data_IF_068451173734
#
_entry.id   IF_068451173734
#
_cell.length_a   1.000
_cell.length_b   1.000
_cell.length_c   1.000
_cell.angle_alpha   90.00
_cell.angle_beta   90.00
_cell.angle_gamma   90.00
#
_symmetry.space_group_name_H-M   'P 1'
#
loop_
_entity.id
_entity.type
_entity.pdbx_description
1 polymer ?
#
# COMPACT_ATOMS: atom_id res chain seq x y z
N UNK A 1 16.50 -3.95 -0.92
CA UNK A 1 14.97 -3.12 -0.65
C UNK A 1 15.53 -2.04 0.39
N UNK A 2 14.85 -1.09 0.14
CA UNK A 2 15.10 0.00 1.25
C UNK A 2 14.26 -0.13 2.19
N UNK A 3 13.85 0.68 3.48
CA UNK A 3 12.65 0.50 4.57
C UNK A 3 11.68 1.42 3.71
N UNK A 4 10.54 0.84 4.34
CA UNK A 4 9.30 0.97 4.06
C UNK A 4 8.56 2.05 5.02
N UNK A 5 8.25 3.48 4.53
CA UNK A 5 7.81 4.18 5.43
C UNK A 5 6.42 4.10 5.92
N UNK A 6 5.79 3.39 5.48
CA UNK A 6 4.49 2.71 6.08
C UNK A 6 4.52 1.41 6.96
N UNK A 7 5.76 1.00 7.19
CA UNK A 7 5.75 0.30 8.34
C UNK A 7 5.68 0.74 9.75
N UNK A 8 6.18 2.55 9.50
CA UNK A 8 6.28 2.77 10.82
C UNK A 8 4.75 3.74 11.52
N UNK A 9 4.57 3.48 12.84
CA UNK A 9 3.47 4.27 13.25
C UNK A 9 3.43 5.75 12.98
N UNK A 10 2.49 5.93 13.59
CA UNK A 10 2.64 8.09 13.13
C UNK A 10 3.65 8.17 14.68
N UNK A 11 4.24 7.46 15.29
CA UNK A 11 4.84 8.24 16.40
C UNK A 11 6.07 7.86 15.87
N UNK A 12 6.61 6.53 15.83
CA UNK A 12 7.39 6.35 14.75
C UNK A 12 7.85 7.58 13.41
N UNK A 13 7.45 7.69 13.23
CA UNK A 13 7.43 8.82 12.19
C UNK A 13 7.88 10.06 12.84
N UNK A 14 7.31 10.37 13.55
CA UNK A 14 7.47 11.62 14.35
C UNK A 14 9.07 11.40 15.15
N UNK A 15 9.68 10.48 15.50
CA UNK A 15 11.05 9.83 15.76
C UNK A 15 11.87 10.26 14.98
N UNK A 16 11.56 9.71 13.50
CA UNK A 16 12.64 9.56 12.73
C UNK A 16 12.54 10.96 12.11
N UNK A 17 11.59 12.02 11.61
CA UNK A 17 11.82 13.45 11.21
C UNK A 17 12.39 14.10 11.95
N UNK A 18 12.52 13.81 13.46
CA UNK A 18 13.29 14.61 14.55
C UNK A 18 14.64 14.13 14.54
N UNK A 19 15.01 13.17 14.24
CA UNK A 19 16.22 12.65 13.99
C UNK A 19 17.49 12.53 12.55
N UNK A 20 16.15 12.94 11.44
CA UNK A 20 16.57 13.72 10.55
C UNK A 20 17.17 15.24 10.32
N UNK A 21 16.50 16.04 11.58
CA UNK A 21 16.69 17.14 11.47
C UNK A 21 15.87 18.20 11.51
N UNK A 22 14.27 17.84 11.08
CA UNK A 22 13.54 18.11 10.99
C UNK A 22 12.20 18.68 12.16
N UNK A 23 11.40 19.49 11.79
CA UNK A 23 10.18 20.01 13.00
C UNK A 23 9.69 18.59 12.98
N UNK A 24 8.84 18.50 14.12
CA UNK A 24 7.78 17.47 14.39
C UNK A 24 6.60 17.94 13.62
N UNK A 25 6.11 19.14 13.07
CA UNK A 25 5.09 19.09 12.11
C UNK A 25 5.13 18.50 11.08
N UNK A 26 6.64 18.21 9.97
CA UNK A 26 6.92 17.26 8.94
C UNK A 26 6.25 15.74 8.98
N UNK A 27 6.13 15.35 10.10
CA UNK A 27 6.03 14.01 10.59
C UNK A 27 4.17 13.68 9.78
N UNK A 28 3.54 14.55 10.71
CA UNK A 28 1.87 14.80 9.95
C UNK A 28 2.10 15.13 8.39
N UNK A 29 2.78 16.16 8.13
CA UNK A 29 2.96 16.14 6.23
C UNK A 29 2.82 15.00 5.62
N UNK A 30 4.24 14.44 6.41
CA UNK A 30 4.71 12.98 5.35
C UNK A 30 3.47 11.97 5.95
N UNK A 31 3.23 11.99 7.18
CA UNK A 31 1.86 10.80 7.41
C UNK A 31 0.75 11.25 6.47
N UNK A 32 0.21 11.84 6.19
CA UNK A 32 -1.34 12.70 5.50
C UNK A 32 -0.60 12.31 4.34
N UNK A 33 0.43 12.59 3.44
CA UNK A 33 0.60 12.11 2.58
C UNK A 33 0.64 10.50 1.54
N UNK A 34 1.24 10.17 2.67
CA UNK A 34 1.55 8.39 2.25
C UNK A 34 0.07 7.91 2.58
N UNK A 35 -0.79 8.16 3.42
CA UNK A 35 -1.89 7.29 3.87
C UNK A 35 -2.94 7.84 2.38
N UNK A 36 -2.55 9.13 1.35
CA UNK A 36 -3.22 9.46 0.72
C UNK A 36 -2.54 8.54 -0.66
N UNK A 37 -1.65 7.61 -0.53
CA UNK A 37 -1.09 6.91 -2.02
C UNK A 37 -0.19 8.09 -2.55
N UNK A 38 0.64 8.78 -1.50
CA UNK A 38 1.58 9.48 -2.62
C UNK A 38 2.69 8.94 -2.39
N UNK A 39 3.34 8.60 -3.45
CA UNK A 39 5.21 8.45 -3.21
C UNK A 39 5.74 9.66 -2.20
N UNK A 40 7.02 9.40 -1.77
CA UNK A 40 7.49 10.37 -0.87
C UNK A 40 7.90 12.07 -1.74
N UNK A 41 7.96 11.47 -3.07
CA UNK A 41 8.79 12.27 -3.76
C UNK A 41 7.20 13.08 -4.43
N UNK A 42 6.41 12.52 -4.68
CA UNK A 42 5.03 13.75 -4.79
C UNK A 42 4.30 13.94 -3.67
N UNK A 43 4.98 14.09 -2.42
CA UNK A 43 4.36 14.85 -1.26
C UNK A 43 4.45 16.57 -1.48
N UNK A 44 3.87 17.18 -1.94
CA UNK A 44 3.98 18.44 -1.97
C UNK A 44 4.78 19.60 -0.99
N UNK A 45 3.96 19.28 0.03
CA UNK A 45 4.42 19.76 1.43
C UNK A 45 5.56 19.86 2.02
N UNK A 46 6.59 18.95 1.46
CA UNK A 46 8.17 18.27 2.04
C UNK A 46 8.64 19.28 1.57
N UNK A 47 10.03 19.63 1.45
CA UNK A 47 11.15 20.42 1.21
C UNK A 47 11.51 19.04 0.23
N UNK A 48 12.36 19.62 -1.33
CA UNK A 48 13.32 18.79 -1.86
C UNK A 48 14.31 17.78 -1.08
N UNK A 49 15.30 18.78 -0.25
CA UNK A 49 16.14 18.44 0.48
C UNK A 49 15.40 17.12 1.25
N UNK A 50 14.53 17.08 1.85
CA UNK A 50 14.24 16.08 3.13
C UNK A 50 13.53 15.18 2.08
N UNK A 51 12.82 15.34 0.88
CA UNK A 51 12.67 14.15 0.50
C UNK A 51 13.60 13.52 -0.13
N UNK A 52 14.54 14.34 -0.63
CA UNK A 52 15.83 12.91 -1.11
C UNK A 52 16.14 12.20 0.05
N UNK A 53 16.70 13.65 1.50
CA UNK A 53 16.74 12.45 2.28
C UNK A 53 16.51 11.12 2.89
N UNK A 54 14.80 11.20 2.87
CA UNK A 54 14.02 10.08 3.17
C UNK A 54 14.17 8.81 2.09
N UNK A 55 14.68 9.75 0.51
CA UNK A 55 14.54 7.92 -0.55
C UNK A 55 16.09 7.44 -0.73
N UNK A 56 17.25 8.29 0.19
CA UNK A 56 18.33 7.46 0.34
C UNK A 56 17.82 6.11 1.34
N UNK A 57 17.22 6.24 2.40
CA UNK A 57 17.21 4.49 3.58
C UNK A 57 15.73 4.15 3.31
N UNK A 58 14.74 5.08 2.60
CA UNK A 58 13.77 4.37 2.38
C UNK A 58 13.28 4.42 0.77
N UNK A 59 12.21 3.35 0.17
CA UNK A 59 11.70 2.99 -1.03
C UNK A 59 10.45 4.54 -1.43
N UNK A 60 10.65 5.37 -2.26
CA UNK A 60 9.60 6.05 -2.86
C UNK A 60 8.50 5.62 -3.02
N UNK A 61 8.82 5.02 -3.96
CA UNK A 61 7.16 3.77 -4.18
C UNK A 61 7.48 2.74 -4.07
N UNK A 62 6.75 1.73 -2.74
CA UNK A 62 7.10 0.56 -2.34
C UNK A 62 6.55 -0.72 -3.41
N UNK A 63 5.63 0.02 -3.39
CA UNK A 63 4.19 -0.83 -4.86
C UNK A 63 4.10 -0.01 -5.83
N UNK A 64 3.66 -0.58 -7.04
CA UNK A 64 3.34 -0.15 -7.67
C UNK A 64 1.95 -1.04 -8.69
N UNK A 65 1.16 -0.34 -9.09
CA UNK A 65 0.15 -1.32 -10.20
C UNK A 65 0.85 -1.62 -11.73
N UNK A 66 1.49 -2.82 -11.53
CA UNK A 66 2.02 -3.06 -12.79
C UNK A 66 0.95 -3.07 -14.21
N UNK A 67 -0.38 -3.74 -13.54
CA UNK A 67 -1.69 -4.27 -14.77
C UNK A 67 -2.87 -4.21 -13.72
N UNK A 68 -3.78 -3.69 -14.40
CA UNK A 68 -5.20 -3.88 -13.93
C UNK A 68 -6.04 -4.72 -15.26
N UNK A 69 -6.81 -5.15 -14.57
CA UNK A 69 -7.56 -5.87 -15.44
C UNK A 69 -9.25 -5.76 -15.19
N UNK A 70 -9.98 -5.25 -15.92
CA UNK A 70 -11.56 -5.33 -15.48
C UNK A 70 -12.40 -6.40 -16.07
N UNK A 71 -13.29 -6.71 -15.34
CA UNK A 71 -14.37 -7.64 -15.19
C UNK A 71 -15.78 -6.93 -15.67
N UNK A 72 -16.63 -7.60 -16.42
CA UNK A 72 -17.89 -6.98 -16.82
C UNK A 72 -18.94 -6.18 -15.32
N UNK A 73 -18.70 -7.20 -14.59
CA UNK A 73 -19.52 -6.96 -13.08
C UNK A 73 -18.81 -5.83 -12.43
N UNK A 74 -17.65 -5.32 -12.91
CA UNK A 74 -17.04 -4.09 -11.51
C UNK A 74 -16.18 -4.43 -11.17
N UNK A 75 -15.35 -5.73 -11.18
CA UNK A 75 -14.24 -6.22 -10.36
C UNK A 75 -13.12 -5.70 -11.04
N UNK A 76 -12.10 -5.40 -10.86
CA UNK A 76 -10.99 -5.13 -10.52
C UNK A 76 -9.92 -5.81 -9.88
N UNK A 77 -9.04 -6.31 -10.81
CA UNK A 77 -7.69 -7.05 -10.66
C UNK A 77 -6.52 -6.63 -10.39
N UNK A 78 -5.71 -6.29 -9.92
CA UNK A 78 -4.23 -5.49 -9.81
C UNK A 78 -3.51 -6.64 -9.76
N UNK A 79 -2.19 -6.62 -10.34
CA UNK A 79 -1.44 -7.12 -10.47
C UNK A 79 -0.12 -6.61 -9.66
N UNK A 80 0.09 -6.29 -8.54
CA UNK A 80 1.18 -5.23 -7.65
C UNK A 80 2.56 -5.37 -8.03
N UNK A 81 3.59 -5.06 -8.16
CA UNK A 81 4.99 -5.23 -8.13
C UNK A 81 5.86 -4.17 -6.57
N UNK A 82 5.85 -4.85 -6.09
CA UNK A 82 6.70 -4.79 -5.18
C UNK A 82 8.34 -4.25 -5.52
N UNK A 83 9.33 -3.23 -4.61
CA UNK A 83 10.29 -3.08 -4.64
C UNK A 83 11.35 -3.97 -5.00
N UNK A 84 11.51 -5.40 -4.77
CA UNK A 84 12.10 -6.75 -5.04
C UNK A 84 11.64 -7.58 -6.74
N UNK A 85 10.62 -6.67 -6.96
CA UNK A 85 10.29 -7.44 -8.12
C UNK A 85 9.07 -8.38 -8.54
N UNK A 86 9.28 -8.70 -6.94
CA UNK A 86 8.11 -9.63 -6.71
C UNK A 86 6.80 -9.41 -7.01
N UNK A 87 6.09 -10.08 -7.43
CA UNK A 87 4.31 -10.32 -7.91
C UNK A 87 3.52 -10.73 -7.12
N UNK A 88 2.12 -9.65 -6.60
CA UNK A 88 0.97 -10.50 -5.82
C UNK A 88 -0.22 -9.53 -6.59
N UNK A 89 -0.92 -10.43 -6.13
CA UNK A 89 -2.60 -10.38 -6.92
C UNK A 89 -3.42 -9.37 -6.07
N UNK A 90 -4.37 -8.34 -5.82
CA UNK A 90 -5.30 -7.84 -5.33
C UNK A 90 -6.33 -7.77 -6.27
N UNK A 91 -8.01 -7.62 -5.74
CA UNK A 91 -9.12 -7.20 -6.17
C UNK A 91 -9.60 -6.80 -5.35
N UNK A 92 -10.32 -5.41 -6.21
CA UNK A 92 -11.31 -4.80 -5.63
C UNK A 92 -12.68 -5.27 -5.89
N UNK A 93 -13.74 -5.11 -5.09
CA UNK A 93 -15.41 -5.48 -5.79
C UNK A 93 -16.18 -4.97 -5.23
N UNK A 94 -17.15 -3.92 -6.56
CA UNK A 94 -18.00 -3.34 -6.04
C UNK A 94 -19.18 -4.04 -5.28
N UNK A 95 -19.64 -3.41 -3.88
CA UNK A 95 -20.65 -3.76 -3.63
C UNK A 95 -21.71 -2.94 -3.55
N UNK A 96 -22.88 -3.15 -2.50
CA UNK A 96 -24.41 -2.08 -2.29
C UNK A 96 -23.73 -0.90 -1.30
N UNK A 97 -22.84 -1.74 0.10
CA UNK A 97 -22.03 -1.11 0.54
C UNK A 97 -21.02 -0.28 0.60
N UNK A 98 -20.29 -0.57 -0.82
CA UNK A 98 -19.16 0.35 -0.79
C UNK A 98 -18.13 -0.78 -1.60
N UNK A 99 -16.93 -0.22 -1.39
CA UNK A 99 -15.54 -1.08 -2.16
C UNK A 99 -15.34 -2.31 -0.98
N UNK A 100 -14.71 -3.72 -1.73
CA UNK A 100 -14.30 -4.58 -0.58
C UNK A 100 -12.92 -4.78 -1.13
N UNK A 101 -11.95 -4.49 -1.06
CA UNK A 101 -10.68 -4.86 -1.32
C UNK A 101 -10.50 -6.37 -1.04
N UNK A 102 -9.96 -6.93 -1.31
CA UNK A 102 -8.99 -8.48 -1.26
C UNK A 102 -7.91 -8.18 -1.29
N UNK A 103 -6.68 -8.14 -0.29
CA UNK A 103 -5.34 -8.05 -0.61
C UNK A 103 -4.62 -9.39 0.08
N UNK A 104 -3.26 -9.39 -0.66
CA UNK A 104 -2.64 -10.83 -0.19
C UNK A 104 -1.78 -10.37 1.10
N UNK A 105 -1.20 -11.35 1.39
CA UNK A 105 -0.14 -10.93 3.08
C UNK A 105 1.36 -11.58 2.88
N UNK A 106 1.26 -12.60 1.73
CA UNK A 106 2.98 -13.12 1.62
C UNK A 106 2.95 -12.84 -0.14
N UNK A 107 4.00 -13.66 -0.43
CA UNK A 107 4.57 -13.89 -1.74
C UNK A 107 4.38 -15.08 -2.30
N UNK A 108 3.92 -15.70 -2.52
CA UNK A 108 2.81 -16.90 -2.45
C UNK A 108 2.74 -17.63 -1.05
N UNK A 109 2.53 -19.19 -1.14
CA UNK A 109 1.95 -19.41 -0.08
C UNK A 109 2.51 -21.17 0.27
N UNK A 110 2.57 -21.03 2.04
CA UNK A 110 3.36 -22.65 2.10
C UNK A 110 2.61 -23.63 2.45
N UNK A 111 1.49 -23.65 2.39
CA UNK A 111 -0.38 -24.23 2.94
C UNK A 111 0.02 -25.61 2.29
N UNK A 112 -0.09 -25.71 0.69
CA UNK A 112 -0.11 -26.85 0.32
C UNK A 112 -1.47 -26.91 -0.02
N UNK A 113 -2.28 -26.34 -0.07
CA UNK A 113 -3.88 -26.71 -0.43
C UNK A 113 -3.75 -26.93 -2.03
N UNK A 114 -3.81 -27.91 -2.12
CA UNK A 114 -3.87 -28.38 -3.45
C UNK A 114 -4.77 -28.01 -4.43
N UNK A 115 -5.92 -26.79 -4.22
CA UNK A 115 -6.40 -26.24 -5.12
C UNK A 115 -6.29 -24.97 -5.38
N UNK A 116 -5.32 -24.02 -4.55
CA UNK A 116 -5.02 -23.03 -4.21
C UNK A 116 -4.10 -22.60 -5.43
N UNK A 117 -3.82 -22.07 -6.38
CA UNK A 117 -2.82 -21.11 -7.23
C UNK A 117 -1.64 -20.96 -6.65
N UNK A 118 -1.68 -19.87 -5.27
CA UNK A 118 -0.73 -19.13 -4.56
C UNK A 118 0.01 -20.47 -3.78
N UNK A 119 -0.11 -21.32 -4.05
CA UNK A 119 0.88 -22.61 -3.34
C UNK A 119 1.32 -23.57 -4.27
N UNK A 120 1.56 -23.61 -5.59
CA UNK A 120 2.07 -24.30 -6.81
C UNK A 120 3.44 -23.45 -6.79
N UNK A 121 3.99 -22.27 -6.31
CA UNK A 121 5.64 -22.34 -5.85
C UNK A 121 6.13 -21.60 -5.13
N UNK A 122 5.39 -22.65 -4.05
CA UNK A 122 5.72 -22.61 -2.32
C UNK A 122 5.48 -21.24 -1.76
N UNK A 123 6.01 -20.86 -0.93
CA UNK A 123 6.28 -19.25 -0.19
C UNK A 123 7.79 -18.74 -0.59
N UNK A 124 7.69 -17.27 -1.20
CA UNK A 124 8.75 -16.37 -1.15
C UNK A 124 9.20 -15.88 0.29
N UNK A 125 8.30 -15.12 -0.02
CA UNK A 125 8.59 -14.28 1.62
C UNK A 125 7.36 -13.85 2.19
N UNK A 126 7.29 -13.44 3.36
CA UNK A 126 6.07 -12.62 3.69
C UNK A 126 5.83 -11.57 4.00
N UNK A 127 5.04 -10.70 3.69
CA UNK A 127 4.96 -8.97 3.40
C UNK A 127 5.28 -8.42 4.65
N UNK A 128 5.72 -6.74 4.34
CA UNK A 128 5.81 -6.04 5.52
C UNK A 128 3.99 -5.43 5.85
N UNK A 129 4.21 -4.94 7.20
CA UNK A 129 2.63 -4.33 7.53
C UNK A 129 2.28 -3.08 6.71
N UNK A 130 3.67 -2.26 5.80
CA UNK A 130 3.84 -1.52 5.38
C UNK A 130 3.60 -1.84 3.25
N UNK A 131 3.60 -3.15 3.41
CA UNK A 131 3.42 -3.27 2.07
C UNK A 131 2.21 -3.94 2.03
N UNK A 132 1.61 -4.56 3.31
CA UNK A 132 -0.01 -4.96 2.89
C UNK A 132 -0.75 -3.52 2.91
N UNK A 133 -0.32 -2.73 3.54
CA UNK A 133 -0.97 -0.96 3.68
C UNK A 133 -1.29 -0.27 2.27
N UNK A 134 0.04 -1.05 1.55
CA UNK A 134 0.29 0.09 0.41
C UNK A 134 -0.60 -0.64 -0.83
N UNK A 135 -0.85 -1.63 -0.65
CA UNK A 135 -2.10 -1.99 -1.51
C UNK A 135 -3.61 -1.54 -1.63
N UNK A 136 -3.92 -1.51 -0.29
CA UNK A 136 -5.19 -0.75 0.05
C UNK A 136 -4.64 0.54 -0.64
N UNK A 137 -3.86 1.34 -0.01
CA UNK A 137 -3.44 3.05 -0.24
C UNK A 137 -3.29 3.82 -1.85
N UNK A 138 -3.15 3.00 -2.69
CA UNK A 138 -2.83 3.22 -3.99
C UNK A 138 -4.06 2.69 -4.98
N UNK A 139 -5.03 1.93 -4.10
CA UNK A 139 -6.12 1.06 -5.09
C UNK A 139 -7.47 2.45 -4.48
N UNK A 140 -6.62 3.17 -3.23
CA UNK A 140 -7.82 4.29 -2.85
C UNK A 140 -7.33 5.75 -3.50
N UNK A 141 -5.95 5.53 -3.87
CA UNK A 141 -5.93 6.72 -4.58
C UNK A 141 -6.17 6.72 -6.22
N UNK A 142 -6.54 5.89 -6.56
CA UNK A 142 -6.98 5.28 -7.67
C UNK A 142 -8.42 5.82 -8.13
N UNK A 143 -9.26 5.29 -6.93
CA UNK A 143 -10.80 5.13 -6.72
C UNK A 143 -11.19 6.37 -5.68
N UNK A 144 -10.22 7.39 -5.57
CA UNK A 144 -10.81 8.79 -4.79
C UNK A 144 -11.77 9.36 -5.02
N UNK A 145 -12.57 9.45 -6.20
CA UNK A 145 -13.76 9.84 -6.77
C UNK A 145 -14.88 9.69 -6.28
N UNK A 146 -14.85 7.97 -6.13
CA UNK A 146 -15.62 7.27 -5.43
C UNK A 146 -15.47 7.43 -3.94
N UNK A 147 -14.77 8.09 -3.21
CA UNK A 147 -14.72 8.34 -1.97
C UNK A 147 -16.44 8.39 -1.00
N UNK A 148 -16.12 7.70 -0.33
CA UNK A 148 -17.69 7.67 0.64
C UNK A 148 -17.00 8.47 2.29
N UNK A 149 -17.23 8.98 2.47
CA UNK A 149 -16.86 9.98 3.98
C UNK A 149 -16.76 11.35 3.88
N UNK A 150 -16.15 12.07 4.37
CA UNK A 150 -16.36 13.50 4.36
C UNK A 150 -14.63 14.11 4.81
N UNK A 151 -13.78 14.81 4.53
CA UNK A 151 -13.02 15.46 4.88
C UNK A 151 -11.96 14.25 4.90
N UNK A 152 -10.86 14.19 5.85
CA UNK A 152 -9.86 13.07 5.85
C UNK A 152 -10.15 11.83 6.33
N UNK A 153 -11.59 11.52 6.55
CA UNK A 153 -11.95 9.99 6.86
C UNK A 153 -12.16 9.78 5.06
N UNK A 154 -12.37 10.53 4.16
CA UNK A 154 -13.06 10.28 2.65
C UNK A 154 -12.36 9.28 2.34
N UNK A 155 -12.85 7.82 2.03
CA UNK A 155 -12.13 6.67 1.20
C UNK A 155 -13.02 6.26 0.66
N UNK A 156 -12.47 5.60 -0.41
CA UNK A 156 -12.70 4.56 -1.82
C UNK A 156 -13.35 3.06 -1.13
N UNK A 157 -12.34 2.48 -0.54
CA UNK A 157 -12.01 1.17 -0.31
C UNK A 157 -12.79 0.88 1.50
N UNK A 158 -13.91 0.48 1.55
CA UNK A 158 -14.73 0.93 2.90
C UNK A 158 -14.69 -0.96 3.34
N UNK A 159 -14.15 -1.72 3.00
CA UNK A 159 -14.11 -3.27 3.51
C UNK A 159 -12.40 -3.34 3.05
N UNK A 160 -12.05 -4.16 3.94
CA UNK A 160 -10.75 -5.27 3.93
C UNK A 160 -10.78 -6.69 4.02
N UNK A 161 -10.58 -7.32 3.08
CA UNK A 161 -10.54 -8.87 3.25
C UNK A 161 -8.74 -9.40 3.32
N UNK A 162 -8.60 -10.45 4.00
CA UNK A 162 -7.64 -10.66 3.77
C UNK A 162 -7.55 -12.50 3.04
N UNK A 163 -8.14 -12.41 1.72
CA UNK A 163 -7.71 -13.63 1.17
C UNK A 163 -7.32 -13.50 -0.20
N UNK A 164 -6.03 -12.59 -0.18
CA UNK A 164 -5.32 -12.90 -1.45
C UNK A 164 -4.46 -13.75 -1.41
N UNK A 165 -2.84 -13.66 -2.04
CA UNK A 165 -1.76 -14.93 -1.83
C UNK A 165 -1.25 -15.30 0.06
N UNK A 166 -1.12 -15.81 0.12
CA UNK A 166 -0.82 -16.43 1.50
C UNK A 166 -1.62 -16.80 2.90
N UNK A 167 -1.09 -16.98 3.71
CA UNK A 167 -1.48 -17.37 4.92
C UNK A 167 -0.95 -16.85 6.13
#
# INVERSE_FOLDING_TARGET
MKKILQDLSYNELEELVLSLGEKKFRAKQLYEGLMQGKSITQISSLSKAFKEKLCEEYEDEPIKIKETFYSSDGTEKYLFEYADGNLVEGVLMKYKYGYTQCVSTQVGCRMGCKFCASTLNGLIRNLTAGEILCQILVVNALHKNDAAGQGKEARAVTNVVLMGSGE
#
